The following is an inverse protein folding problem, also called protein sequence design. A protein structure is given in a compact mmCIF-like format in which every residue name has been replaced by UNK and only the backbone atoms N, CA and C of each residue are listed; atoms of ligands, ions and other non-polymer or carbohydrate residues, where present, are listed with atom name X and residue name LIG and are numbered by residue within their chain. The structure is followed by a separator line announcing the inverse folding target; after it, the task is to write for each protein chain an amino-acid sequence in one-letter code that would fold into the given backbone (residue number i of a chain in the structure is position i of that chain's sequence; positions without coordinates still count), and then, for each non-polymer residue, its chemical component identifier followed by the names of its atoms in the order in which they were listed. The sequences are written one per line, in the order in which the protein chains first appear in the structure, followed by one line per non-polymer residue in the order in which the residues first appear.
data_IF_066388524561
#
_entry.id   IF_066388524561
#
_cell.length_a   1.000
_cell.length_b   1.000
_cell.length_c   1.000
_cell.angle_alpha   90.00
_cell.angle_beta   90.00
_cell.angle_gamma   90.00
#
_symmetry.space_group_name_H-M   'P 1'
#
loop_
_entity.id
_entity.type
_entity.pdbx_description
1 polymer ?
#
# COMPACT_ATOMS: atom_id res chain seq x y z
N UNK A 1 -24.35 17.89 18.22
CA UNK A 1 -23.90 17.30 17.70
C UNK A 1 -24.30 15.46 18.14
N UNK A 2 -25.31 15.08 17.67
CA UNK A 2 -25.68 13.44 18.18
C UNK A 2 -24.67 12.56 18.00
N UNK A 3 -24.89 11.76 18.94
CA UNK A 3 -23.44 10.30 18.42
C UNK A 3 -23.70 9.41 17.08
N UNK A 4 -25.19 9.53 16.84
CA UNK A 4 -25.18 8.86 15.94
C UNK A 4 -25.15 9.84 14.32
N UNK A 5 -25.00 11.37 14.57
CA UNK A 5 -24.69 11.86 13.38
C UNK A 5 -22.76 12.29 12.89
N UNK A 6 -22.29 11.93 14.21
CA UNK A 6 -20.59 12.00 14.05
C UNK A 6 -20.19 10.54 13.58
N UNK A 7 -20.92 9.09 13.80
CA UNK A 7 -20.72 8.23 13.30
C UNK A 7 -21.21 7.94 11.88
N UNK A 8 -21.89 8.24 11.54
CA UNK A 8 -22.24 9.01 9.44
C UNK A 8 -21.40 9.49 9.18
N UNK A 9 -20.45 10.66 9.87
CA UNK A 9 -20.12 11.62 9.06
C UNK A 9 -18.71 11.14 8.79
N UNK A 10 -18.11 10.28 10.19
CA UNK A 10 -16.98 9.67 10.15
C UNK A 10 -16.85 8.29 9.00
N UNK A 11 -17.73 7.58 8.96
CA UNK A 11 -17.92 6.76 7.69
C UNK A 11 -17.81 7.54 6.62
N UNK A 12 -19.03 8.03 6.25
CA UNK A 12 -18.50 8.96 5.04
C UNK A 12 -16.86 9.50 4.60
N UNK A 13 -16.63 9.59 5.73
CA UNK A 13 -15.14 10.41 5.66
C UNK A 13 -14.47 9.12 4.72
N UNK A 14 -14.35 8.06 5.77
CA UNK A 14 -13.23 7.02 5.77
C UNK A 14 -13.37 6.52 4.55
N UNK A 15 -14.94 6.32 3.43
CA UNK A 15 -15.14 5.83 2.35
C UNK A 15 -14.60 6.86 1.17
N UNK A 16 -14.68 7.95 1.58
CA UNK A 16 -14.47 9.23 0.11
C UNK A 16 -12.84 9.24 0.30
N UNK A 17 -12.07 9.00 1.75
CA UNK A 17 -10.93 8.70 0.95
C UNK A 17 -10.33 7.32 1.07
N UNK A 18 -11.25 6.18 0.89
CA UNK A 18 -10.84 5.12 0.36
C UNK A 18 -11.01 5.25 -1.25
N UNK A 19 -12.15 5.90 -1.38
CA UNK A 19 -12.41 5.95 -2.97
C UNK A 19 -11.15 6.96 -3.74
N UNK A 20 -10.58 8.21 -2.86
CA UNK A 20 -9.53 8.80 -3.45
C UNK A 20 -8.62 7.98 -3.64
N UNK A 21 -7.70 6.96 -2.50
CA UNK A 21 -6.86 6.00 -2.73
C UNK A 21 -6.68 5.35 -3.95
N UNK A 22 -8.26 4.57 -3.74
CA UNK A 22 -8.28 3.32 -5.27
C UNK A 22 -8.43 4.20 -6.25
N UNK A 23 -8.93 5.35 -6.71
CA UNK A 23 -8.81 6.24 -7.69
C UNK A 23 -7.29 6.62 -7.97
N UNK A 24 -6.21 6.95 -6.83
CA UNK A 24 -4.92 7.45 -7.19
C UNK A 24 -4.03 6.49 -7.42
N UNK A 25 -4.31 4.88 -7.62
CA UNK A 25 -3.07 3.84 -7.14
C UNK A 25 -2.88 3.81 -9.13
N UNK A 26 -1.64 3.54 -9.37
CA UNK A 26 -0.86 3.35 -10.86
C UNK A 26 -0.86 2.00 -10.67
N UNK A 27 -1.15 1.15 -10.12
CA UNK A 27 -1.83 -0.27 -10.09
C UNK A 27 -3.22 -0.76 -9.72
N UNK A 28 -3.34 -2.40 -10.07
CA UNK A 28 -4.48 -2.84 -9.49
C UNK A 28 -4.52 -3.26 -8.54
N UNK A 29 -5.29 -3.02 -7.11
CA UNK A 29 -5.52 -3.36 -5.87
C UNK A 29 -4.90 -5.04 -5.23
N UNK A 30 -5.13 -5.89 -6.59
CA UNK A 30 -4.65 -6.94 -6.24
C UNK A 30 -2.94 -7.56 -6.41
N UNK A 31 -2.47 -6.61 -7.51
CA UNK A 31 -0.92 -6.27 -7.71
C UNK A 31 -0.14 -5.50 -6.39
N UNK A 32 -1.40 -4.58 -5.63
CA UNK A 32 -0.48 -4.35 -4.19
C UNK A 32 -0.50 -4.91 -3.29
N UNK A 33 -1.76 -5.86 -3.59
CA UNK A 33 -1.71 -7.28 -2.19
C UNK A 33 0.01 -8.31 -2.77
N UNK A 34 -0.31 -8.86 -3.69
CA UNK A 34 0.91 -9.24 -4.18
C UNK A 34 2.00 -8.64 -3.76
N UNK A 35 2.42 -7.54 -3.90
CA UNK A 35 3.85 -7.00 -3.58
C UNK A 35 3.94 -6.95 -2.18
N UNK A 36 2.90 -6.72 -0.93
CA UNK A 36 3.15 -6.90 0.11
C UNK A 36 3.12 -7.93 0.72
N UNK A 37 2.63 -8.89 0.05
CA UNK A 37 2.67 -10.52 0.31
C UNK A 37 4.31 -10.46 0.37
N UNK A 38 5.13 -9.94 -1.19
CA UNK A 38 6.28 -10.07 -1.44
C UNK A 38 6.99 -10.04 -0.76
N UNK A 39 7.20 -8.81 -0.52
CA UNK A 39 8.09 -7.81 0.40
C UNK A 39 8.33 -9.11 2.02
N UNK A 40 7.04 -9.50 2.88
CA UNK A 40 6.74 -9.92 4.00
C UNK A 40 6.73 -11.08 3.69
N UNK A 41 7.49 -11.94 2.52
CA UNK A 41 7.61 -13.51 2.52
C UNK A 41 8.62 -13.95 3.58
N UNK A 42 8.52 -14.91 4.15
CA UNK A 42 9.64 -15.73 4.98
C UNK A 42 11.30 -16.10 4.92
N UNK A 43 11.44 -16.02 3.67
CA UNK A 43 12.88 -15.58 2.71
C UNK A 43 13.06 -14.00 2.30
N UNK A 44 12.27 -13.41 2.77
CA UNK A 44 12.52 -12.09 2.43
C UNK A 44 14.54 -11.88 2.84
N UNK A 45 14.87 -10.66 2.58
CA UNK A 45 16.18 -10.59 2.60
C UNK A 45 16.01 -9.26 3.47
N UNK A 46 16.88 -9.62 4.81
CA UNK A 46 17.02 -8.15 5.57
C UNK A 46 17.15 -7.09 4.13
N UNK A 47 16.29 -5.32 4.78
CA UNK A 47 16.03 -4.89 4.21
C UNK A 47 17.43 -3.82 4.17
N UNK A 48 17.61 -3.77 3.08
CA UNK A 48 19.17 -2.44 2.89
C UNK A 48 18.97 -0.87 2.47
N UNK A 49 17.42 -0.59 2.60
CA UNK A 49 17.11 0.75 2.87
C UNK A 49 16.89 1.05 1.40
N UNK A 50 17.03 -0.01 0.48
CA UNK A 50 16.43 0.53 -0.96
C UNK A 50 14.77 -0.12 -1.31
N UNK A 51 14.79 0.08 -2.71
CA UNK A 51 13.56 -0.38 -3.06
C UNK A 51 14.16 -1.66 -3.92
N UNK A 52 14.85 -2.08 -3.47
CA UNK A 52 15.67 -3.40 -4.76
C UNK A 52 14.23 -4.48 -4.85
N UNK A 53 13.87 -4.56 -4.34
CA UNK A 53 13.11 -6.01 -4.26
C UNK A 53 11.50 -5.84 -4.48
N UNK A 54 11.06 -4.22 -4.30
CA UNK A 54 9.88 -3.75 -5.22
C UNK A 54 10.06 -3.24 -6.29
N UNK A 55 11.01 -2.86 -6.93
CA UNK A 55 11.88 -2.82 -8.13
C UNK A 55 11.79 -4.28 -9.28
N UNK A 56 12.45 -5.40 -8.58
CA UNK A 56 12.50 -6.32 -9.52
C UNK A 56 10.85 -7.28 -9.33
N UNK A 57 9.76 -7.14 -8.09
CA UNK A 57 8.58 -7.54 -8.07
C UNK A 57 8.19 -6.93 -9.44
N UNK A 58 7.96 -5.28 -9.87
CA UNK A 58 7.50 -4.75 -10.38
C UNK A 58 8.46 -4.94 -12.10
N UNK A 59 9.15 -4.55 -12.33
CA UNK A 59 10.07 -5.66 -13.25
C UNK A 59 9.28 -6.86 -13.93
N UNK A 60 9.77 -7.91 -12.96
CA UNK A 60 9.40 -9.25 -13.09
C UNK A 60 7.60 -8.99 -13.46
N UNK A 61 6.71 -8.28 -13.33
CA UNK A 61 5.40 -8.06 -13.86
C UNK A 61 5.01 -7.41 -14.81
N UNK A 62 6.38 -6.92 -15.63
CA UNK A 62 5.83 -5.91 -16.80
C UNK A 62 5.44 -4.81 -15.98
N UNK A 63 5.58 -3.77 -14.75
CA UNK A 63 4.87 -3.27 -14.77
C UNK A 63 5.76 -1.53 -14.71
N UNK A 64 5.31 -0.72 -14.66
CA UNK A 64 6.14 0.39 -15.00
C UNK A 64 6.72 1.20 -13.67
N UNK A 65 7.96 0.75 -13.16
CA UNK A 65 8.35 1.23 -11.57
C UNK A 65 8.40 3.00 -11.66
N UNK A 66 8.94 3.66 -12.44
CA UNK A 66 8.53 5.45 -12.67
C UNK A 66 7.40 5.72 -12.45
N UNK A 67 6.26 4.84 -12.87
CA UNK A 67 5.06 5.37 -12.28
C UNK A 67 4.80 4.89 -10.88
N UNK A 68 5.32 3.66 -10.33
CA UNK A 68 4.43 3.31 -9.18
C UNK A 68 5.50 3.70 -8.04
N UNK A 69 6.88 3.80 -7.99
CA UNK A 69 7.39 3.94 -7.11
C UNK A 69 7.42 5.45 -6.77
N UNK A 70 7.19 6.47 -7.42
CA UNK A 70 6.52 7.82 -6.78
C UNK A 70 5.62 8.15 -6.27
N UNK A 71 4.32 6.73 -6.51
CA UNK A 71 3.23 6.84 -5.86
C UNK A 71 3.51 6.29 -4.47
N UNK A 72 4.37 5.58 -4.14
CA UNK A 72 4.85 4.23 -2.58
C UNK A 72 5.83 5.79 -1.96
N UNK A 73 6.62 6.45 -2.47
CA UNK A 73 6.96 7.37 -1.85
C UNK A 73 6.21 8.31 -0.91
N UNK A 74 5.03 8.88 -2.22
CA UNK A 74 3.97 9.88 -1.18
C UNK A 74 3.10 9.37 -0.19
N UNK A 75 3.57 7.79 -0.07
CA UNK A 75 2.53 7.06 0.93
C UNK A 75 3.83 6.56 1.99
N UNK A 76 5.24 7.30 1.62
CA UNK A 76 6.02 6.88 2.73
C UNK A 76 7.07 5.67 2.89
N UNK A 77 6.54 4.75 1.46
CA UNK A 77 7.25 3.27 0.80
C UNK A 77 8.74 3.79 -0.03
N UNK A 78 9.96 4.60 1.04
CA UNK A 78 11.28 4.33 0.25
C UNK A 78 12.38 3.58 0.39
N UNK A 79 11.47 2.87 1.68
CA UNK A 79 12.26 1.32 1.25
C UNK A 79 11.76 0.31 1.00
N UNK A 80 11.80 -1.15 0.78
CA UNK A 80 10.90 -2.49 0.72
C UNK A 80 10.28 -2.57 2.26
N UNK A 81 11.07 -2.61 3.59
CA UNK A 81 10.68 -1.88 4.73
C UNK A 81 9.29 -1.12 4.71
N UNK A 82 9.13 0.11 4.31
CA UNK A 82 8.60 0.95 4.41
C UNK A 82 7.25 0.93 3.46
N UNK A 83 7.57 0.23 2.40
CA UNK A 83 6.34 -0.44 1.52
C UNK A 83 5.46 -1.14 2.77
N UNK A 84 6.07 -1.89 3.39
CA UNK A 84 5.21 -2.94 4.22
C UNK A 84 4.55 -2.30 5.38
N UNK A 85 5.22 -1.41 6.04
CA UNK A 85 4.70 -0.53 7.49
C UNK A 85 3.89 0.74 6.87
N UNK A 86 4.41 1.44 6.25
CA UNK A 86 3.84 2.89 5.69
C UNK A 86 3.03 2.67 4.65
N UNK A 87 3.25 2.39 3.73
CA UNK A 87 2.23 2.10 2.67
C UNK A 87 1.11 1.17 3.19
N UNK A 88 1.12 0.06 3.64
CA UNK A 88 -0.16 -0.41 4.06
C UNK A 88 -0.97 0.25 5.24
N UNK A 89 -0.71 0.99 6.10
CA UNK A 89 -1.31 1.99 7.08
C UNK A 89 -2.31 2.71 5.96
N UNK A 90 -2.17 2.87 4.78
CA UNK A 90 -2.62 3.74 3.86
C UNK A 90 -3.95 2.87 3.19
N UNK A 91 -3.48 2.00 2.90
CA UNK A 91 -4.09 1.07 1.87
C UNK A 91 -4.70 -0.58 2.40
N UNK A 92 -4.20 -0.77 3.62
CA UNK A 92 -4.12 -2.41 4.55
C UNK A 92 -5.72 -3.01 4.40
N UNK A 93 -6.63 -1.86 4.63
CA UNK A 93 -8.33 -2.40 4.60
C UNK A 93 -8.67 -2.24 3.46
N UNK A 94 -8.09 -1.44 2.29
CA UNK A 94 -8.71 -2.09 1.18
C UNK A 94 -8.55 -2.86 0.03
N UNK A 95 -7.02 -2.93 -0.08
CA UNK A 95 -6.34 -4.41 0.04
C UNK A 95 -6.58 -5.37 0.57
N UNK A 96 -7.42 -5.78 1.67
CA UNK A 96 -7.31 -6.83 2.45
C UNK A 96 -6.31 -7.70 2.34
N UNK A 97 -5.40 -7.12 3.07
CA UNK A 97 -3.84 -7.73 3.21
C UNK A 97 -3.42 -7.48 4.28
N UNK A 98 -3.12 -7.62 5.57
CA UNK A 98 -2.82 -7.66 6.99
C UNK A 98 -1.63 -8.18 7.49
N UNK A 99 -0.89 -7.13 8.08
CA UNK A 99 0.35 -8.40 9.15
C UNK A 99 0.08 -8.93 9.90
N UNK A 100 -0.09 -9.77 10.21
CA UNK A 100 0.05 -11.04 11.13
C UNK A 100 1.07 -10.28 12.65
N UNK A 101 0.18 -10.08 13.84
CA UNK A 101 1.00 -9.86 14.61
C UNK A 101 1.82 -10.50 15.84
#
# INVERSE_FOLDING_TARGET
MDKEQKKKLKAQFKQNEHEKLVASLPLSIEVLKDLLSFLNREDAPNCDHTLRETTDFLISRNLNPEKIIPWLNEHGGFCDCEVIFNVYDDVGDIVGWHLEE
#
